data_IF_177653669476
#
_entry.id   IF_177653669476
#
_cell.length_a   1.000
_cell.length_b   1.000
_cell.length_c   1.000
_cell.angle_alpha   90.00
_cell.angle_beta   90.00
_cell.angle_gamma   90.00
#
_symmetry.space_group_name_H-M   'P 1'
#
loop_
_entity.id
_entity.type
_entity.pdbx_description
1 polymer ?
#
# COMPACT_ATOMS: atom_id res chain seq x y z
N UNK A 1 -20.04 18.09 8.49
CA UNK A 1 -18.97 18.19 9.08
C UNK A 1 -18.30 17.23 8.67
N UNK A 2 -16.86 17.77 8.33
CA UNK A 2 -15.67 17.16 7.47
C UNK A 2 -15.71 16.08 7.98
N UNK A 3 -15.57 15.15 7.18
CA UNK A 3 -15.03 13.35 7.22
C UNK A 3 -13.51 13.80 6.51
N UNK A 4 -12.74 14.30 7.43
CA UNK A 4 -11.30 14.15 6.98
C UNK A 4 -10.58 12.93 7.04
N UNK A 5 -10.97 12.59 5.59
CA UNK A 5 -10.09 11.27 5.32
C UNK A 5 -9.04 11.00 6.00
N UNK A 6 -8.99 9.97 6.85
CA UNK A 6 -7.48 9.78 7.32
C UNK A 6 -6.76 9.88 6.35
N UNK A 7 -5.57 9.93 5.52
CA UNK A 7 -4.73 9.49 4.54
C UNK A 7 -3.57 9.33 5.01
N UNK A 8 -3.74 7.54 4.24
CA UNK A 8 -2.43 6.86 4.65
C UNK A 8 -1.33 6.67 3.95
N UNK A 9 -0.28 6.24 4.14
CA UNK A 9 1.10 6.30 2.93
C UNK A 9 1.67 4.80 3.15
N UNK A 10 1.55 4.24 2.14
CA UNK A 10 2.29 3.02 1.52
C UNK A 10 3.63 2.85 1.63
N UNK A 11 4.45 2.43 2.63
CA UNK A 11 6.17 2.49 2.26
C UNK A 11 6.55 0.96 2.10
N UNK A 12 7.46 0.48 1.00
CA UNK A 12 7.88 -0.04 0.22
C UNK A 12 9.28 -0.80 1.58
N UNK A 13 8.79 -2.14 2.52
CA UNK A 13 9.87 -2.53 3.07
C UNK A 13 10.55 -3.86 2.86
N UNK A 14 11.35 -3.14 1.90
CA UNK A 14 12.71 -4.30 1.23
C UNK A 14 13.54 -4.98 2.50
N UNK A 15 13.37 -4.75 3.48
CA UNK A 15 14.66 -4.99 4.67
C UNK A 15 13.27 -5.67 5.73
N UNK A 16 11.91 -6.08 5.50
CA UNK A 16 11.52 -6.18 6.83
C UNK A 16 11.54 -6.16 8.15
N UNK A 17 11.96 -4.37 8.14
CA UNK A 17 12.58 -3.94 9.39
C UNK A 17 11.61 -2.47 10.02
N UNK A 18 10.41 -2.74 9.01
CA UNK A 18 9.38 -1.52 9.39
C UNK A 18 8.72 -1.99 10.67
N UNK A 19 8.13 -1.22 12.01
CA UNK A 19 7.32 -1.84 12.53
C UNK A 19 6.13 -1.05 12.22
N UNK A 20 4.70 -1.83 12.81
CA UNK A 20 3.28 -1.74 11.92
C UNK A 20 2.69 -2.95 11.88
N UNK A 21 1.95 -2.19 10.68
CA UNK A 21 0.73 -3.54 9.89
C UNK A 21 1.45 -3.84 8.60
N UNK A 22 2.18 -4.58 8.07
CA UNK A 22 2.82 -4.99 6.65
C UNK A 22 1.87 -5.74 5.93
N UNK A 23 1.58 -5.55 4.44
CA UNK A 23 1.32 -6.51 3.36
C UNK A 23 2.17 -7.19 2.26
N UNK A 24 2.27 -8.25 2.02
CA UNK A 24 3.13 -8.86 1.40
C UNK A 24 2.36 -9.15 0.18
N UNK A 25 3.27 -8.78 -0.71
CA UNK A 25 3.05 -9.02 -2.45
C UNK A 25 4.17 -9.57 -3.42
N UNK A 26 3.75 -10.59 -4.27
CA UNK A 26 5.07 -10.39 -4.94
C UNK A 26 5.21 -9.23 -5.80
N UNK A 27 7.06 -8.79 -6.31
CA UNK A 27 7.04 -7.54 -6.78
C UNK A 27 7.32 -7.79 -8.09
N UNK A 28 6.32 -8.01 -8.55
CA UNK A 28 5.55 -7.85 -10.09
C UNK A 28 4.39 -6.82 -9.99
N UNK A 29 4.42 -6.26 -11.31
CA UNK A 29 3.31 -4.95 -11.31
C UNK A 29 1.88 -5.56 -11.76
N UNK A 30 1.71 -6.83 -11.96
CA UNK A 30 0.42 -7.45 -12.23
C UNK A 30 -0.06 -8.12 -10.90
N UNK A 31 0.77 -8.41 -10.16
CA UNK A 31 0.49 -8.63 -8.48
C UNK A 31 0.06 -7.22 -8.01
N UNK A 32 0.74 -5.92 -8.28
CA UNK A 32 0.65 -4.72 -7.25
C UNK A 32 -0.70 -4.01 -8.13
N UNK A 33 -0.66 -4.11 -9.07
CA UNK A 33 -2.22 -3.84 -9.76
C UNK A 33 -3.13 -4.63 -9.78
N UNK A 34 -3.45 -5.45 -9.73
CA UNK A 34 -4.35 -6.26 -9.00
C UNK A 34 -4.75 -6.29 -7.39
N UNK A 35 -3.46 -6.24 -6.86
CA UNK A 35 -3.69 -5.78 -5.40
C UNK A 35 -4.20 -4.45 -4.64
N UNK A 36 -4.24 -3.14 -5.81
CA UNK A 36 -4.56 -1.93 -5.69
C UNK A 36 -5.92 -1.93 -6.10
N UNK A 37 -6.29 -2.84 -7.60
CA UNK A 37 -7.42 -2.77 -8.05
C UNK A 37 -9.12 -3.46 -6.71
N UNK A 38 -8.55 -4.47 -5.92
CA UNK A 38 -9.15 -4.86 -4.86
C UNK A 38 -9.21 -4.24 -3.60
N UNK A 39 -8.32 -2.84 -3.58
CA UNK A 39 -7.72 -2.42 -2.43
C UNK A 39 -7.30 -3.39 -1.45
N UNK A 40 -7.00 -4.26 -1.58
CA UNK A 40 -5.88 -5.27 -0.61
C UNK A 40 -5.15 -4.76 0.51
N UNK A 41 -4.67 -3.85 0.51
CA UNK A 41 -3.58 -3.47 1.32
C UNK A 41 -4.36 -2.22 2.46
N UNK A 42 -5.46 -1.32 1.88
CA UNK A 42 -6.31 -0.98 3.01
C UNK A 42 -7.37 -1.72 3.72
N UNK A 43 -7.45 -3.05 3.74
CA UNK A 43 -8.11 -4.63 4.00
C UNK A 43 -7.10 -5.32 4.79
N UNK A 44 -6.12 -5.17 4.43
CA UNK A 44 -4.73 -6.15 5.13
C UNK A 44 -4.29 -4.93 6.50
N UNK A 45 -4.53 -3.94 6.01
CA UNK A 45 -3.60 -2.94 6.92
C UNK A 45 -4.83 -2.26 7.99
N UNK A 46 -6.47 -2.26 7.91
CA UNK A 46 -6.92 -1.50 8.18
C UNK A 46 -7.29 -0.60 8.15
N UNK A 47 -7.13 0.22 7.26
CA UNK A 47 -7.61 1.42 6.68
C UNK A 47 -8.58 1.89 6.22
N UNK A 48 -9.46 2.84 6.63
CA UNK A 48 -10.59 3.01 6.68
C UNK A 48 -10.19 4.98 5.90
N UNK A 49 -9.56 4.81 4.97
CA UNK A 49 -9.15 6.60 4.80
C UNK A 49 -8.56 6.26 3.36
N UNK A 50 -8.17 7.54 2.37
CA UNK A 50 -7.11 7.59 1.61
C UNK A 50 -5.59 7.40 1.70
N UNK A 51 -5.83 5.84 0.40
CA UNK A 51 -4.33 4.83 0.95
C UNK A 51 -3.33 5.33 -0.38
N UNK A 52 -2.41 6.29 0.09
CA UNK A 52 -1.16 6.69 -1.24
C UNK A 52 -0.44 5.70 -1.67
N UNK A 53 -0.48 4.98 -2.53
CA UNK A 53 0.64 3.65 -2.61
C UNK A 53 1.17 4.04 -4.00
N UNK A 54 1.52 5.85 -4.33
CA UNK A 54 2.41 5.98 -5.47
C UNK A 54 4.37 5.36 -4.93
N UNK A 55 4.83 5.89 -3.81
CA UNK A 55 5.77 5.09 -3.24
C UNK A 55 6.20 3.49 -3.65
N UNK A 56 5.21 3.00 -2.95
CA UNK A 56 4.83 1.68 -3.36
C UNK A 56 5.07 1.00 -4.70
N UNK A 57 4.45 1.99 -5.48
CA UNK A 57 4.29 1.67 -7.00
C UNK A 57 5.57 1.74 -7.64
N UNK A 58 6.17 2.84 -7.42
CA UNK A 58 7.45 3.31 -8.10
C UNK A 58 8.37 2.02 -7.91
N UNK A 59 8.88 1.64 -6.53
CA UNK A 59 9.32 0.52 -6.18
C UNK A 59 9.48 -0.67 -6.43
N UNK A 60 7.61 -0.95 -6.80
CA UNK A 60 7.86 -2.24 -7.81
C UNK A 60 8.26 -2.18 -8.98
N UNK A 61 7.54 -0.72 -9.96
CA UNK A 61 7.38 -0.38 -11.12
C UNK A 61 8.66 0.22 -11.73
N UNK A 62 9.83 0.55 -11.06
CA UNK A 62 10.97 1.13 -10.77
C UNK A 62 11.85 0.91 -12.10
N UNK A 63 12.78 1.91 -12.68
CA UNK A 63 12.97 2.07 -14.27
C UNK A 63 12.79 0.75 -15.12
#
# INVERSE_FOLDING_TARGET
MESGADQFSLRPDRRRAMTGRGAHIHPTAACLESALRRRAFGRALRIAGVLDTGELTEAIQGP
#
